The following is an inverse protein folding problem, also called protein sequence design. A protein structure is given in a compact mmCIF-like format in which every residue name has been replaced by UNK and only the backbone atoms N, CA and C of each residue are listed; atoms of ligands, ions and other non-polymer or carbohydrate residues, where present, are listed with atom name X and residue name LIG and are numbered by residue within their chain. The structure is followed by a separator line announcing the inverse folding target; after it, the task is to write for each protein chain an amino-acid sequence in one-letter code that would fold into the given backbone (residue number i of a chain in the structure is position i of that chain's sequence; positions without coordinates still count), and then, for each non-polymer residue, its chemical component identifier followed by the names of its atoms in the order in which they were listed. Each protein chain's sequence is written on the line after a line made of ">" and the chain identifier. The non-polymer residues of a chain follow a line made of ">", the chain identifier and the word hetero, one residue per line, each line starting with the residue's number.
data_IF_744612520674
#
_entry.id   IF_744612520674
#
_cell.length_a   1.000
_cell.length_b   1.000
_cell.length_c   1.000
_cell.angle_alpha   90.00
_cell.angle_beta   90.00
_cell.angle_gamma   90.00
#
_symmetry.space_group_name_H-M   'P 1'
#
loop_
_entity.id
_entity.type
_entity.pdbx_description
1 polymer ?
#
# COMPACT_ATOMS: atom_id res chain seq x y z
N UNK A 1 7.43 3.77 15.21
CA UNK A 1 5.93 3.04 14.79
C UNK A 1 5.62 1.89 15.08
N UNK A 2 4.84 1.49 15.98
CA UNK A 2 4.03 0.19 15.96
C UNK A 2 4.33 -1.02 14.62
N UNK A 3 4.88 -1.92 14.50
CA UNK A 3 5.06 -2.78 13.90
C UNK A 3 3.62 -3.31 12.55
N UNK A 4 3.02 -2.98 13.51
CA UNK A 4 1.50 -3.09 12.33
C UNK A 4 1.54 -1.89 11.13
N UNK A 5 2.30 -0.83 11.29
CA UNK A 5 2.35 0.15 10.74
C UNK A 5 3.53 0.65 9.94
N UNK A 6 3.36 0.07 8.38
CA UNK A 6 4.57 0.28 8.08
C UNK A 6 4.72 1.41 7.52
N UNK A 7 3.95 2.77 7.20
CA UNK A 7 3.97 3.99 6.85
C UNK A 7 3.25 4.89 7.36
N UNK A 8 3.63 6.04 7.76
CA UNK A 8 2.40 7.15 7.65
C UNK A 8 3.14 8.65 6.70
N UNK A 9 2.00 9.05 6.15
CA UNK A 9 2.21 10.54 5.60
C UNK A 9 1.93 11.63 6.90
N UNK A 10 2.00 13.11 7.26
CA UNK A 10 2.01 13.91 8.31
C UNK A 10 1.74 15.32 7.26
N UNK A 11 1.05 15.94 7.21
CA UNK A 11 0.86 17.32 6.68
C UNK A 11 1.64 17.95 7.82
N UNK A 12 2.52 18.94 7.17
CA UNK A 12 3.28 19.51 7.82
C UNK A 12 3.03 20.93 7.86
N UNK A 13 2.42 21.42 6.90
CA UNK A 13 2.09 22.93 6.46
C UNK A 13 1.46 22.54 5.31
N UNK A 14 0.92 23.98 4.54
CA UNK A 14 -0.26 23.63 3.40
C UNK A 14 0.50 23.63 2.43
N UNK A 15 0.74 22.49 1.67
CA UNK A 15 0.87 21.74 0.56
C UNK A 15 2.18 20.91 1.00
N UNK A 16 2.51 20.81 1.92
CA UNK A 16 4.08 20.09 2.10
C UNK A 16 3.64 18.63 3.13
N UNK A 17 3.42 17.85 2.61
CA UNK A 17 3.80 16.60 3.59
C UNK A 17 5.16 15.75 3.73
N UNK A 18 4.78 14.65 5.00
CA UNK A 18 5.95 14.20 5.38
C UNK A 18 5.96 12.96 5.11
N UNK A 19 6.40 11.46 4.13
CA UNK A 19 6.41 10.20 4.55
C UNK A 19 6.91 9.68 5.31
N UNK A 20 6.80 9.31 6.58
CA UNK A 20 7.85 8.43 7.68
C UNK A 20 7.59 6.93 7.45
N UNK A 21 8.45 6.31 7.67
CA UNK A 21 8.46 4.90 7.57
C UNK A 21 8.96 4.37 8.16
N UNK A 22 8.39 2.67 8.55
CA UNK A 22 8.61 2.18 9.96
C UNK A 22 10.60 1.65 9.30
N UNK A 23 11.17 2.27 10.26
CA UNK A 23 12.67 1.54 10.71
C UNK A 23 12.52 0.23 11.16
N UNK A 24 12.12 -0.26 11.94
CA UNK A 24 11.68 -1.70 12.15
C UNK A 24 11.23 -2.72 11.49
N UNK A 25 10.51 -2.47 10.40
CA UNK A 25 9.95 -3.43 9.49
C UNK A 25 10.44 -3.53 8.58
N UNK A 26 10.47 -2.42 7.64
CA UNK A 26 10.77 -1.95 6.39
C UNK A 26 12.03 -2.63 6.08
N UNK A 27 13.07 -2.31 6.83
CA UNK A 27 14.56 -3.15 6.06
C UNK A 27 14.51 -4.70 5.98
N UNK A 28 13.46 -5.09 6.41
CA UNK A 28 13.62 -6.69 6.41
C UNK A 28 12.64 -6.86 5.33
N UNK A 29 11.88 -6.06 4.91
CA UNK A 29 11.29 -6.44 3.91
C UNK A 29 11.44 -6.34 2.04
N UNK A 30 10.87 -6.68 1.25
CA UNK A 30 10.87 -6.68 0.09
C UNK A 30 11.23 -4.89 -0.75
N UNK A 31 12.10 -4.81 -1.69
CA UNK A 31 11.96 -3.13 -2.29
C UNK A 31 10.43 -2.98 -2.73
N UNK A 32 9.87 -4.08 -3.59
CA UNK A 32 8.30 -3.59 -3.82
C UNK A 32 7.19 -3.58 -2.78
N UNK A 33 7.70 -4.33 -1.59
CA UNK A 33 6.75 -3.83 0.12
C UNK A 33 6.87 -2.43 0.27
N UNK A 34 8.42 -1.71 0.33
CA UNK A 34 8.79 -0.47 0.49
C UNK A 34 8.09 0.29 -0.39
N UNK A 35 8.78 0.11 -1.84
CA UNK A 35 7.72 1.13 -3.09
C UNK A 35 6.24 1.13 -2.55
N UNK A 36 5.72 -0.02 -2.33
CA UNK A 36 3.91 0.22 -2.32
C UNK A 36 3.74 0.74 -0.99
N UNK A 37 4.64 0.96 0.27
CA UNK A 37 4.23 1.89 1.46
C UNK A 37 4.50 3.12 1.03
N UNK A 38 5.48 4.15 0.49
CA UNK A 38 5.83 5.08 -0.13
C UNK A 38 4.69 5.54 -0.86
N UNK A 39 4.05 4.61 -2.29
CA UNK A 39 3.38 5.06 -3.34
C UNK A 39 2.09 5.28 -2.41
N UNK A 40 2.06 4.60 -1.07
CA UNK A 40 0.35 4.71 -0.44
C UNK A 40 0.26 5.82 0.41
N UNK A 41 1.61 5.99 1.29
CA UNK A 41 1.57 7.03 1.91
C UNK A 41 1.66 8.60 1.21
N UNK A 42 2.03 8.59 -0.19
CA UNK A 42 2.19 9.92 -0.88
C UNK A 42 0.78 9.84 -1.49
N UNK A 43 -0.21 8.93 -1.83
CA UNK A 43 -1.47 8.73 -2.43
C UNK A 43 -1.92 9.61 -1.17
N UNK A 44 -1.96 9.52 0.12
CA UNK A 44 -2.78 9.78 0.80
C UNK A 44 -2.39 11.47 0.90
N UNK A 45 -0.99 12.04 0.61
CA UNK A 45 -0.63 13.28 0.91
C UNK A 45 -1.19 14.22 -0.40
N UNK A 46 -1.45 12.84 -1.56
CA UNK A 46 -1.94 13.68 -2.90
C UNK A 46 -3.34 14.07 -2.71
N UNK A 47 -3.70 13.07 -2.21
CA UNK A 47 -5.81 13.50 -2.01
C UNK A 47 -6.01 13.92 -0.74
N UNK A 48 -5.08 14.76 0.23
CA UNK A 48 -5.18 15.46 0.99
C UNK A 48 -5.18 17.19 0.70
N UNK A 49 -4.03 17.04 -0.38
CA UNK A 49 -3.73 18.49 -1.41
C UNK A 49 -4.86 18.91 -2.37
N UNK A 50 -5.31 17.81 -2.73
CA UNK A 50 -6.18 17.64 -3.64
C UNK A 50 -7.85 18.15 -3.55
N UNK A 51 -8.20 17.92 -2.10
CA UNK A 51 -9.30 18.37 -1.13
C UNK A 51 -10.40 17.19 -1.74
N UNK A 52 -9.65 16.21 -1.96
CA UNK A 52 -10.17 14.80 -1.79
C UNK A 52 -10.66 13.82 -0.84
N UNK A 53 -9.96 14.38 0.09
CA UNK A 53 -9.92 13.55 1.12
C UNK A 53 -11.22 14.69 2.33
N UNK A 54 -12.22 13.37 2.69
CA UNK A 54 -12.93 13.97 3.52
C UNK A 54 -12.35 12.98 4.51
N UNK A 55 -11.92 13.72 5.36
CA UNK A 55 -11.25 12.83 6.71
C UNK A 55 -11.31 11.51 7.06
N UNK A 56 -12.54 10.63 6.98
CA UNK A 56 -13.21 9.23 7.67
C UNK A 56 -12.91 8.23 5.88
N UNK A 57 -12.70 8.90 4.90
CA UNK A 57 -12.84 7.50 4.47
C UNK A 57 -11.70 7.40 2.78
N UNK A 58 -10.20 8.23 3.37
CA UNK A 58 -9.45 7.66 2.39
C UNK A 58 -9.07 6.92 2.03
N UNK A 59 -9.38 5.59 2.65
CA UNK A 59 -8.74 4.18 2.40
C UNK A 59 -9.78 3.65 1.90
N UNK A 60 -10.74 3.96 1.93
CA UNK A 60 -12.58 3.48 0.73
C UNK A 60 -11.90 4.28 -0.68
N UNK A 61 -11.36 5.08 -0.33
CA UNK A 61 -11.66 6.26 -2.02
C UNK A 61 -10.40 5.70 -2.90
N UNK A 62 -9.21 5.10 -1.87
CA UNK A 62 -8.12 4.56 -2.62
C UNK A 62 -8.40 3.11 -2.93
N UNK A 63 -9.36 2.20 -1.46
CA UNK A 63 -9.42 0.47 -2.39
C UNK A 63 -10.91 0.91 -3.96
N UNK A 64 -11.34 2.13 -3.49
CA UNK A 64 -12.59 2.11 -4.56
C UNK A 64 -12.20 2.38 -6.39
N UNK A 65 -10.70 3.45 -6.20
CA UNK A 65 -10.46 3.95 -7.26
C UNK A 65 -8.72 4.15 -7.62
N UNK A 66 -8.56 3.52 -6.38
CA UNK A 66 -6.71 3.80 -7.22
C UNK A 66 -5.66 2.36 -6.77
N UNK A 67 -6.41 1.62 -6.60
CA UNK A 67 -5.73 -0.39 -6.59
C UNK A 67 -5.19 -0.20 -7.76
N UNK A 68 -5.84 0.04 -9.16
CA UNK A 68 -4.96 -0.52 -10.48
C UNK A 68 -4.25 0.51 -10.44
N UNK A 69 -4.34 1.56 -10.32
CA UNK A 69 -3.33 2.84 -10.80
C UNK A 69 -2.02 2.66 -9.73
N UNK A 70 -2.30 2.51 -8.79
CA UNK A 70 -0.89 1.79 -7.23
C UNK A 70 -0.55 0.92 -8.59
N UNK A 71 -1.58 -0.76 -8.33
CA UNK A 71 -0.67 -1.87 -8.94
C UNK A 71 0.14 -1.49 -10.56
N UNK A 72 -0.37 -0.77 -11.37
CA UNK A 72 0.61 -0.32 -12.30
C UNK A 72 1.67 0.85 -12.24
N UNK A 73 1.88 1.47 -11.27
CA UNK A 73 2.80 2.68 -10.72
C UNK A 73 3.97 0.86 -10.60
N UNK A 74 3.24 0.09 -9.27
CA UNK A 74 4.44 -0.93 -8.74
C UNK A 74 4.79 -1.44 -10.16
N UNK A 75 3.91 -1.68 -11.26
CA UNK A 75 4.45 -2.54 -12.51
C UNK A 75 5.91 -1.47 -13.40
N UNK A 76 5.37 -0.22 -13.22
CA UNK A 76 6.74 0.72 -13.99
C UNK A 76 8.08 0.93 -13.43
N UNK A 77 7.61 0.55 -11.93
CA UNK A 77 8.88 0.16 -11.10
C UNK A 77 9.93 -0.75 -11.37
N UNK A 78 9.07 -1.86 -11.12
CA UNK A 78 9.12 -3.38 -11.14
C UNK A 78 8.84 -4.54 -12.61
N UNK A 79 9.10 -3.87 -13.40
CA UNK A 79 8.77 -4.69 -14.75
C UNK A 79 8.32 -6.04 -14.24
N UNK A 80 9.49 -6.85 -13.85
CA UNK A 80 8.40 -8.52 -13.78
C UNK A 80 8.41 -8.50 -12.50
N UNK A 81 7.84 -8.30 -11.92
CA UNK A 81 5.78 -8.00 -10.95
C UNK A 81 5.14 -8.01 -12.04
N UNK A 82 4.08 -9.40 -11.33
CA UNK A 82 3.12 -10.12 -11.81
C UNK A 82 1.60 -8.99 -11.60
N UNK A 83 1.23 -8.76 -12.71
CA UNK A 83 -0.38 -7.90 -12.46
C UNK A 83 -0.74 -8.48 -11.17
N UNK A 84 -1.08 -9.46 -10.70
CA UNK A 84 -2.34 -10.32 -9.54
C UNK A 84 -0.70 -9.60 -8.21
N UNK A 85 -0.11 -9.46 -8.67
CA UNK A 85 1.06 -9.25 -7.53
C UNK A 85 1.26 -7.73 -7.20
N UNK A 86 0.92 -7.40 -8.10
CA UNK A 86 0.66 -5.62 -8.25
C UNK A 86 -0.22 -5.34 -7.89
N UNK A 87 -1.50 -5.96 -8.00
CA UNK A 87 -2.95 -5.48 -7.14
C UNK A 87 -2.95 -6.01 -5.89
N UNK A 88 -2.38 -7.51 -5.42
CA UNK A 88 -2.13 -8.08 -4.15
C UNK A 88 -1.30 -6.60 -3.10
N UNK A 89 -0.74 -6.09 -3.39
CA UNK A 89 0.30 -5.31 -3.06
C UNK A 89 -0.02 -3.60 -2.48
N UNK A 90 -1.41 -3.40 -3.84
CA UNK A 90 -2.05 -1.92 -3.99
C UNK A 90 -3.22 -2.50 -3.03
N UNK A 91 -3.77 -3.52 -2.11
CA UNK A 91 -4.88 -3.58 -1.47
C UNK A 91 -3.49 -3.65 0.12
N UNK A 92 -2.47 -3.56 0.27
CA UNK A 92 -2.20 -3.19 1.57
C UNK A 92 -2.05 -1.74 2.48
N UNK A 93 -2.51 -2.23 3.30
CA UNK A 93 -2.95 -1.54 4.25
C UNK A 93 -4.35 -0.50 3.94
N UNK A 94 -4.87 -1.45 2.66
CA UNK A 94 -7.03 -0.71 2.77
C UNK A 94 -7.39 -1.86 3.21
N UNK A 95 -7.30 -2.45 4.20
CA UNK A 95 -7.80 -3.84 4.73
C UNK A 95 -9.36 -2.89 5.73
N UNK A 96 -9.11 -2.08 6.02
CA UNK A 96 -10.44 -1.53 6.79
C UNK A 96 -11.77 -0.76 6.08
N UNK A 97 -10.90 -0.66 4.62
CA UNK A 97 -12.20 0.12 3.71
C UNK A 97 -13.41 -1.23 3.25
N UNK A 98 -14.20 -0.29 3.14
CA UNK A 98 -15.39 -0.80 2.66
C UNK A 98 -15.18 -1.58 1.17
N UNK A 99 -14.24 -1.21 0.59
CA UNK A 99 -13.82 -1.92 -0.89
C UNK A 99 -13.41 -3.14 -0.42
N UNK A 100 -12.35 -3.34 0.35
CA UNK A 100 -12.05 -4.33 0.89
C UNK A 100 -12.95 -5.25 1.83
N UNK A 101 -13.42 -4.95 2.44
CA UNK A 101 -15.20 -5.28 2.84
C UNK A 101 -15.46 -6.24 1.62
N UNK A 102 -16.30 -5.81 0.77
CA UNK A 102 -16.65 -5.96 0.01
C UNK A 102 -15.42 -6.83 -1.38
N UNK A 103 -14.42 -7.11 -1.37
CA UNK A 103 -13.97 -8.17 -1.86
C UNK A 103 -13.89 -9.67 -1.07
N UNK A 104 -14.04 -9.09 -0.11
CA UNK A 104 -14.42 -10.66 0.85
C UNK A 104 -15.38 -10.87 0.96
N UNK A 105 -16.60 -10.53 1.02
CA UNK A 105 -17.87 -10.84 0.39
C UNK A 105 -17.86 -11.63 -0.82
N UNK A 106 -17.69 -11.20 -1.86
CA UNK A 106 -17.54 -11.23 -2.82
C UNK A 106 -16.62 -12.82 -3.28
N UNK A 107 -15.31 -12.49 -3.00
CA UNK A 107 -14.38 -13.33 -3.22
C UNK A 107 -13.06 -13.89 -2.00
N UNK A 108 -13.93 -14.39 -1.37
CA UNK A 108 -13.00 -14.46 -0.09
C UNK A 108 -11.80 -15.67 -0.22
N UNK A 109 -11.98 -16.33 -0.82
CA UNK A 109 -10.01 -17.26 -1.32
C UNK A 109 -9.25 -15.60 -1.94
N UNK A 110 -9.91 -15.00 -2.86
CA UNK A 110 -8.96 -14.08 -3.77
C UNK A 110 -8.66 -13.16 -2.15
N UNK A 111 -9.42 -12.72 -1.44
CA UNK A 111 -8.72 -11.31 -0.49
C UNK A 111 -8.32 -12.60 0.40
N UNK A 112 -8.06 -13.62 0.40
CA UNK A 112 -7.16 -14.16 1.46
C UNK A 112 -5.82 -14.40 1.14
N UNK A 113 -6.03 -14.67 -0.05
CA UNK A 113 -4.63 -15.09 -1.26
C UNK A 113 -3.91 -13.71 -1.52
N UNK A 114 -4.52 -12.55 -0.92
CA UNK A 114 -3.80 -11.25 -0.75
C UNK A 114 -3.18 -10.91 0.39
N UNK A 115 -4.02 -11.48 1.35
CA UNK A 115 -3.26 -11.14 2.67
C UNK A 115 -2.05 -11.75 3.01
N UNK A 116 -1.87 -13.05 2.44
CA UNK A 116 -0.81 -14.00 2.56
C UNK A 116 0.20 -13.19 1.32
N UNK A 117 0.14 -13.00 0.16
CA UNK A 117 0.85 -12.51 -0.66
C UNK A 117 1.48 -11.45 -0.16
N UNK A 118 1.07 -10.13 0.14
CA UNK A 118 1.32 -9.01 1.09
C UNK A 118 2.42 -9.86 2.57
N UNK A 119 1.85 -10.26 3.20
CA UNK A 119 3.02 -11.28 3.98
C UNK A 119 4.26 -11.56 3.65
N UNK A 120 4.36 -12.11 2.41
CA UNK A 120 5.86 -12.78 1.50
C UNK A 120 6.36 -11.59 1.36
N UNK A 121 5.56 -10.71 0.66
CA UNK A 121 6.45 -9.28 0.71
C UNK A 121 7.28 -8.61 1.63
N UNK A 122 6.54 -8.67 2.80
CA UNK A 122 6.91 -7.91 4.27
C UNK A 122 7.78 -9.04 4.69
N UNK A 123 7.92 -10.66 4.74
CA UNK A 123 8.54 -11.27 5.35
C UNK A 123 9.88 -11.73 4.42
N UNK A 124 9.76 -11.16 3.36
CA UNK A 124 11.30 -10.75 2.08
C UNK A 124 11.20 -12.66 1.84
N UNK A 125 10.10 -13.67 1.78
CA UNK A 125 10.13 -14.90 1.24
C UNK A 125 9.37 -14.74 -0.50
N UNK A 126 8.98 -13.48 -1.11
CA UNK A 126 8.96 -13.03 -2.15
C UNK A 126 9.42 -11.88 -2.47
N UNK A 127 9.41 -10.99 -3.39
CA UNK A 127 10.28 -10.06 -4.35
C UNK A 127 11.66 -9.62 -3.73
N UNK A 128 12.31 -8.60 -4.07
CA UNK A 128 13.86 -8.83 -4.52
C UNK A 128 14.25 -7.61 -2.90
N UNK A 129 15.19 -8.12 -2.39
CA UNK A 129 15.99 -7.58 -1.18
C UNK A 129 16.70 -6.51 -1.58
N UNK A 130 16.89 -5.33 -0.64
CA UNK A 130 17.65 -4.59 -0.19
C UNK A 130 19.24 -4.73 -0.44
N UNK A 131 20.16 -4.63 -1.03
CA UNK A 131 21.86 -5.04 -1.22
C UNK A 131 22.24 -4.34 0.25
N UNK A 132 23.23 -4.95 0.74
CA UNK A 132 23.84 -4.16 1.89
C UNK A 132 24.54 -3.26 1.50
#
# INVERSE_FOLDING_TARGET
>A
MPDSILGRYVSVNYGTYMIELNGNVLPNASKEMIATTIIHEALHAYMDYSGINNYFNDHDSMGAAYVDEMANALKELFPTLSYSDATALAWGGLHESMAWSQLVMKKPSLAQSTLNNIKQYIDKTKGTGCQP
#
